data_IF_071248664072
#
_entry.id   IF_071248664072
#
_cell.length_a   1.000
_cell.length_b   1.000
_cell.length_c   1.000
_cell.angle_alpha   90.00
_cell.angle_beta   90.00
_cell.angle_gamma   90.00
#
_symmetry.space_group_name_H-M   'P 1'
#
loop_
_entity.id
_entity.type
_entity.pdbx_description
1 polymer ?
#
# COMPACT_ATOMS: atom_id res chain seq x y z
N UNK A 1 -0.32 1.38 -19.41
CA UNK A 1 0.09 1.37 -17.92
C UNK A 1 1.75 1.70 -18.76
N UNK A 2 2.76 1.88 -17.23
CA UNK A 2 3.90 2.00 -17.47
C UNK A 2 4.40 0.80 -17.10
N UNK A 3 5.48 0.53 -18.35
CA UNK A 3 6.38 -1.23 -17.77
C UNK A 3 7.76 -0.61 -17.95
N UNK A 4 8.43 -1.71 -16.40
CA UNK A 4 9.48 -1.18 -16.99
C UNK A 4 10.60 -2.62 -17.87
N UNK A 5 11.27 -2.34 -18.92
CA UNK A 5 11.80 -3.07 -19.61
C UNK A 5 13.33 -3.46 -19.47
N UNK A 6 13.60 -4.78 -19.21
CA UNK A 6 14.94 -4.86 -18.37
C UNK A 6 15.37 -5.95 -19.40
N UNK A 7 17.01 -5.53 -20.21
CA UNK A 7 17.36 -6.45 -21.18
C UNK A 7 18.92 -5.73 -21.30
N UNK A 8 20.16 -6.06 -21.37
CA UNK A 8 21.42 -6.14 -21.08
C UNK A 8 21.94 -5.64 -22.86
N UNK A 9 21.40 -6.66 -23.55
CA UNK A 9 21.65 -6.17 -25.15
C UNK A 9 20.61 -4.94 -25.75
N UNK A 10 21.61 -4.19 -26.51
CA UNK A 10 20.82 -2.62 -26.84
C UNK A 10 20.21 -2.91 -27.94
N UNK A 11 20.46 -3.81 -28.64
CA UNK A 11 19.34 -3.83 -29.92
C UNK A 11 18.03 -4.40 -29.56
N UNK A 12 18.23 -5.56 -28.40
CA UNK A 12 16.72 -6.39 -27.34
C UNK A 12 16.48 -5.55 -26.84
N UNK A 13 16.92 -4.52 -26.10
CA UNK A 13 16.26 -3.62 -25.65
C UNK A 13 15.23 -2.42 -26.28
N UNK A 14 16.09 -1.99 -27.61
CA UNK A 14 15.27 -1.27 -28.33
C UNK A 14 14.07 -1.84 -29.26
N UNK A 15 14.76 -3.07 -29.26
CA UNK A 15 12.82 -3.88 -29.80
C UNK A 15 11.81 -4.33 -28.82
N UNK A 16 12.22 -4.83 -27.63
CA UNK A 16 11.49 -4.57 -26.64
C UNK A 16 10.78 -3.34 -26.60
N UNK A 17 11.37 -2.70 -26.06
CA UNK A 17 10.64 -0.98 -25.83
C UNK A 17 9.73 -1.03 -27.12
N UNK A 18 10.19 -0.85 -28.38
CA UNK A 18 9.38 -0.63 -29.54
C UNK A 18 8.36 -1.22 -29.50
N UNK A 19 8.13 -2.79 -29.12
CA UNK A 19 7.42 -3.57 -28.82
C UNK A 19 5.94 -3.03 -28.23
N UNK A 20 6.16 -2.51 -26.43
CA UNK A 20 5.51 -2.33 -25.55
C UNK A 20 4.72 -0.86 -26.13
N UNK A 21 5.75 -0.22 -26.45
CA UNK A 21 5.46 1.48 -27.30
C UNK A 21 4.10 0.70 -28.33
N UNK A 22 4.33 0.13 -28.86
CA UNK A 22 3.59 -0.47 -30.18
C UNK A 22 1.80 -0.94 -29.40
N UNK A 23 2.42 -1.83 -28.05
CA UNK A 23 0.56 -1.79 -27.42
C UNK A 23 0.02 -0.77 -26.50
N UNK A 24 0.85 0.56 -26.88
CA UNK A 24 0.46 1.14 -25.94
C UNK A 24 0.97 2.20 -24.52
N UNK A 25 1.95 1.29 -24.45
CA UNK A 25 3.02 1.27 -23.17
C UNK A 25 3.39 2.61 -22.87
N UNK A 26 3.87 3.35 -21.55
CA UNK A 26 4.98 3.87 -21.15
C UNK A 26 6.03 3.10 -20.98
N UNK A 27 7.25 3.42 -21.47
CA UNK A 27 8.46 1.89 -21.47
C UNK A 27 9.41 2.72 -20.29
N UNK A 28 9.78 2.49 -18.93
CA UNK A 28 11.04 2.60 -18.92
C UNK A 28 12.20 1.64 -18.63
N UNK A 29 12.89 2.36 -19.44
CA UNK A 29 14.39 1.03 -19.45
C UNK A 29 15.54 0.62 -18.51
N UNK A 30 15.97 0.28 -18.52
CA UNK A 30 16.84 -0.62 -17.97
C UNK A 30 17.96 -1.91 -18.09
N UNK A 31 19.07 -1.92 -18.63
CA UNK A 31 20.06 -2.64 -18.98
C UNK A 31 20.46 -3.52 -17.36
N UNK A 32 20.28 -4.15 -16.70
CA UNK A 32 20.26 -4.62 -15.83
C UNK A 32 19.98 -4.50 -14.37
N UNK A 33 19.49 -5.62 -13.93
CA UNK A 33 18.57 -5.59 -12.61
C UNK A 33 18.82 -4.71 -11.76
N UNK A 34 20.38 -4.11 -11.35
CA UNK A 34 20.63 -3.04 -10.29
C UNK A 34 20.12 -1.41 -11.01
N UNK A 35 20.01 -1.46 -11.87
CA UNK A 35 19.37 -0.09 -12.99
C UNK A 35 17.95 -0.50 -12.98
N UNK A 36 17.55 -1.71 -13.47
CA UNK A 36 15.89 -2.09 -12.60
C UNK A 36 15.73 -1.75 -11.69
N UNK A 37 16.20 -1.90 -10.18
CA UNK A 37 16.06 -1.67 -9.47
C UNK A 37 15.65 -0.38 -8.77
N UNK A 38 16.73 0.65 -9.09
CA UNK A 38 16.29 1.96 -9.22
C UNK A 38 15.52 2.78 -9.94
N UNK A 39 15.39 2.72 -10.79
CA UNK A 39 13.87 2.93 -11.73
C UNK A 39 12.92 2.57 -11.39
N UNK A 40 12.66 1.37 -10.82
CA UNK A 40 11.57 1.24 -10.14
C UNK A 40 11.17 1.73 -8.98
N UNK A 41 12.53 2.10 -8.10
CA UNK A 41 11.77 3.21 -7.00
C UNK A 41 11.90 4.01 -7.08
N UNK A 42 12.02 5.14 -8.56
CA UNK A 42 11.59 6.28 -8.83
C UNK A 42 10.27 6.48 -9.22
N UNK A 43 9.94 5.46 -10.23
CA UNK A 43 8.86 5.45 -10.74
C UNK A 43 7.72 4.58 -10.61
N UNK A 44 7.86 3.47 -9.96
CA UNK A 44 6.80 2.19 -9.72
C UNK A 44 5.95 1.73 -10.26
N UNK A 45 7.06 1.29 -11.37
CA UNK A 45 5.76 0.65 -12.84
C UNK A 45 5.50 -0.67 -11.87
N UNK A 46 4.56 -0.96 -12.21
CA UNK A 46 3.59 -2.23 -11.66
C UNK A 46 3.94 -3.57 -12.82
N UNK A 47 4.18 -3.60 -14.14
CA UNK A 47 4.89 -4.65 -14.79
C UNK A 47 6.18 -4.39 -14.40
N UNK A 48 7.34 -5.78 -15.28
CA UNK A 48 8.73 -5.80 -15.22
C UNK A 48 8.37 -6.58 -16.48
N UNK A 49 9.03 -6.37 -17.34
CA UNK A 49 9.91 -7.65 -18.62
C UNK A 49 11.25 -7.60 -18.50
N UNK A 50 11.38 -8.84 -18.12
CA UNK A 50 12.74 -8.97 -17.64
C UNK A 50 13.26 -9.78 -18.63
N UNK A 51 14.15 -9.76 -19.57
CA UNK A 51 15.41 -10.96 -19.60
C UNK A 51 15.96 -12.12 -18.37
N UNK A 52 16.20 -12.99 -18.49
CA UNK A 52 16.12 -13.83 -17.78
C UNK A 52 18.17 -13.82 -17.44
N UNK A 53 18.69 -13.61 -18.45
CA UNK A 53 20.12 -13.65 -18.61
C UNK A 53 21.00 -12.02 -18.69
N UNK A 54 21.55 -11.33 -17.33
CA UNK A 54 21.91 -10.24 -17.33
C UNK A 54 23.24 -10.37 -16.94
N UNK A 55 23.71 -9.43 -17.29
CA UNK A 55 25.21 -9.63 -16.07
C UNK A 55 25.01 -8.61 -14.90
N UNK A 56 25.32 -9.59 -13.87
CA UNK A 56 25.28 -9.38 -12.31
C UNK A 56 24.28 -9.88 -11.42
N UNK A 57 23.05 -8.86 -11.67
CA UNK A 57 21.46 -9.46 -10.92
C UNK A 57 20.78 -10.05 -12.19
N UNK A 58 20.44 -11.11 -12.30
CA UNK A 58 19.85 -11.99 -13.57
C UNK A 58 18.29 -11.43 -13.12
N UNK A 59 17.54 -11.64 -14.38
CA UNK A 59 15.59 -11.76 -13.63
C UNK A 59 15.05 -12.05 -12.74
N UNK A 60 16.07 -13.84 -12.75
CA UNK A 60 15.31 -14.49 -11.26
C UNK A 60 15.49 -13.66 -10.06
N UNK A 61 16.74 -13.08 -9.46
CA UNK A 61 17.70 -12.61 -8.48
C UNK A 61 16.58 -11.43 -8.53
N UNK A 62 16.22 -10.44 -9.77
CA UNK A 62 15.30 -9.36 -9.76
C UNK A 62 14.14 -9.81 -9.61
N UNK A 63 13.35 -10.52 -9.97
CA UNK A 63 12.08 -11.55 -9.63
C UNK A 63 12.34 -11.51 -8.09
N UNK A 64 12.97 -12.48 -7.16
CA UNK A 64 12.99 -12.84 -5.99
C UNK A 64 12.95 -11.29 -5.08
N UNK A 65 13.94 -10.53 -5.61
CA UNK A 65 14.39 -8.89 -4.77
C UNK A 65 12.83 -8.35 -4.90
N UNK A 66 11.81 -8.44 -5.66
CA UNK A 66 10.59 -7.58 -5.88
C UNK A 66 9.72 -8.59 -4.63
N UNK A 67 9.81 -9.65 -4.58
CA UNK A 67 8.66 -10.74 -3.74
C UNK A 67 9.31 -10.53 -2.60
N UNK A 68 10.67 -10.26 -1.56
CA UNK A 68 11.12 -10.13 -1.00
C UNK A 68 10.88 -9.24 0.47
N UNK A 69 10.07 -7.99 -0.77
CA UNK A 69 9.89 -6.43 0.19
C UNK A 69 8.55 -6.70 0.53
N UNK A 70 8.16 -6.78 1.76
CA UNK A 70 7.02 -6.88 2.16
C UNK A 70 6.55 -5.24 2.32
N UNK A 71 5.09 -4.95 1.88
CA UNK A 71 4.00 -4.01 1.98
C UNK A 71 4.22 -2.86 0.82
N UNK A 72 4.57 -3.78 -0.53
CA UNK A 72 5.13 -3.50 -1.50
C UNK A 72 3.86 -3.91 -2.38
N UNK A 73 2.95 -2.83 -3.60
CA UNK A 73 2.05 -3.28 -4.60
C UNK A 73 2.67 -4.01 -5.02
N UNK A 74 1.51 -5.03 -5.42
CA UNK A 74 2.06 -6.03 -6.35
C UNK A 74 2.74 -5.67 -7.75
N UNK A 75 3.88 -6.28 -7.88
CA UNK A 75 4.70 -6.03 -9.06
C UNK A 75 4.64 -7.62 -9.55
N UNK A 76 3.60 -7.54 -11.41
CA UNK A 76 3.27 -8.01 -12.28
C UNK A 76 4.99 -8.45 -13.42
N UNK A 77 5.51 -9.55 -13.05
CA UNK A 77 6.84 -10.01 -13.76
C UNK A 77 6.63 -10.87 -15.35
N UNK A 78 7.04 -10.70 -16.13
CA UNK A 78 6.88 -11.20 -17.28
C UNK A 78 8.69 -11.34 -17.81
N UNK A 79 9.29 -12.86 -17.54
CA UNK A 79 10.72 -13.31 -18.23
C UNK A 79 10.89 -13.67 -19.23
N UNK A 80 11.45 -12.85 -20.11
CA UNK A 80 11.64 -13.38 -21.27
C UNK A 80 13.14 -14.36 -21.04
N UNK A 81 13.12 -15.56 -21.39
CA UNK A 81 14.14 -16.19 -21.83
C UNK A 81 14.45 -16.82 -23.29
N UNK A 82 15.84 -16.68 -23.79
CA UNK A 82 16.48 -17.67 -24.80
C UNK A 82 16.36 -18.85 -24.50
N UNK A 83 16.85 -19.36 -23.36
CA UNK A 83 16.67 -20.80 -22.71
C UNK A 83 15.45 -21.68 -23.55
N UNK A 84 15.37 -22.18 -24.63
CA UNK A 84 14.38 -23.06 -24.31
C UNK A 84 13.41 -23.69 -23.04
N UNK A 85 11.66 -24.07 -23.50
CA UNK A 85 10.92 -24.36 -22.57
C UNK A 85 11.29 -25.60 -21.79
N UNK A 86 11.77 -25.89 -21.20
CA UNK A 86 12.20 -27.36 -20.64
C UNK A 86 11.32 -26.73 -19.09
N UNK A 87 11.29 -28.37 -18.27
CA UNK A 87 10.47 -28.20 -17.18
C UNK A 87 11.34 -27.31 -15.84
N UNK A 88 12.34 -27.97 -15.99
CA UNK A 88 13.75 -27.47 -15.29
C UNK A 88 13.82 -25.62 -14.92
N UNK A 89 13.35 -24.68 -16.00
CA UNK A 89 13.60 -23.94 -16.18
C UNK A 89 11.71 -23.20 -15.81
N UNK A 90 10.77 -23.46 -15.97
CA UNK A 90 9.74 -23.34 -15.87
C UNK A 90 9.65 -23.49 -14.09
N UNK A 91 10.12 -24.74 -13.45
CA UNK A 91 10.32 -24.69 -11.99
C UNK A 91 10.84 -23.37 -11.52
N UNK A 92 12.08 -23.25 -11.78
CA UNK A 92 13.18 -22.16 -11.71
C UNK A 92 12.14 -20.75 -11.51
N UNK A 93 11.88 -20.74 -12.63
CA UNK A 93 10.80 -19.34 -12.67
C UNK A 93 9.94 -19.15 -11.82
N UNK A 94 8.92 -20.29 -11.66
CA UNK A 94 7.87 -20.51 -10.55
C UNK A 94 8.28 -20.39 -9.36
N UNK A 95 9.41 -21.01 -8.52
CA UNK A 95 10.23 -20.96 -7.83
C UNK A 95 10.98 -19.31 -7.01
N UNK A 96 11.29 -18.43 -8.11
CA UNK A 96 11.57 -16.88 -8.17
C UNK A 96 10.30 -15.89 -7.79
N UNK A 97 8.80 -16.74 -8.17
CA UNK A 97 7.63 -15.93 -8.15
C UNK A 97 7.34 -15.18 -9.19
N UNK A 98 8.17 -15.66 -10.09
CA UNK A 98 7.92 -14.94 -12.05
C UNK A 98 6.30 -15.30 -11.88
N UNK A 99 5.57 -14.54 -12.77
CA UNK A 99 4.24 -14.45 -12.73
C UNK A 99 3.65 -15.16 -14.25
N UNK A 100 4.83 -14.86 -15.06
CA UNK A 100 4.50 -15.58 -16.46
C UNK A 100 6.15 -15.22 -17.53
N UNK A 101 6.22 -15.93 -18.33
CA UNK A 101 7.18 -16.32 -19.19
C UNK A 101 6.94 -16.34 -20.63
N UNK A 102 7.77 -15.26 -21.32
CA UNK A 102 7.65 -15.90 -22.71
C UNK A 102 9.40 -16.12 -22.96
N UNK A 103 9.42 -17.01 -24.57
CA UNK A 103 10.46 -17.66 -25.25
C UNK A 103 11.03 -16.49 -26.33
N UNK A 104 12.56 -15.33 -26.06
CA UNK A 104 12.76 -15.26 -27.05
C UNK A 104 12.81 -16.03 -28.59
N UNK A 105 12.49 -15.40 -30.01
CA UNK A 105 12.18 -14.24 -30.07
C UNK A 105 10.35 -14.07 -29.47
N UNK A 106 10.19 -12.90 -28.83
CA UNK A 106 8.79 -12.66 -27.96
C UNK A 106 7.83 -12.39 -29.22
N UNK A 107 6.76 -13.19 -29.67
CA UNK A 107 6.05 -12.11 -30.60
C UNK A 107 4.94 -11.27 -30.05
N UNK A 108 4.73 -10.45 -31.15
CA UNK A 108 3.73 -9.62 -30.38
C UNK A 108 2.30 -9.60 -29.65
N UNK A 109 2.06 -10.57 -30.34
CA UNK A 109 1.09 -11.28 -29.97
C UNK A 109 0.48 -11.80 -28.48
N UNK A 110 1.84 -12.74 -28.63
CA UNK A 110 1.69 -13.49 -26.76
C UNK A 110 2.79 -12.66 -25.77
N UNK A 111 3.14 -10.91 -26.34
CA UNK A 111 3.87 -10.72 -25.30
C UNK A 111 2.02 -9.35 -24.91
N UNK A 112 1.68 -9.05 -25.87
CA UNK A 112 -0.05 -8.38 -25.77
C UNK A 112 -1.10 -9.16 -24.68
N UNK A 113 -1.14 -10.11 -25.23
CA UNK A 113 -2.11 -11.10 -24.42
C UNK A 113 -1.56 -11.27 -22.81
N UNK A 114 -0.40 -11.71 -22.63
CA UNK A 114 0.51 -11.24 -21.32
C UNK A 114 0.07 -10.48 -20.56
N UNK A 115 0.16 -8.73 -21.16
CA UNK A 115 0.00 -7.65 -20.85
C UNK A 115 -1.07 -7.27 -20.40
N UNK A 116 -2.64 -8.11 -21.05
CA UNK A 116 -3.73 -8.39 -20.69
C UNK A 116 -3.94 -8.54 -19.75
N UNK A 117 -3.04 -10.14 -19.53
CA UNK A 117 -3.88 -10.33 -17.83
C UNK A 117 -3.27 -9.79 -16.68
N UNK A 118 -1.70 -9.43 -16.79
CA UNK A 118 -1.08 -8.16 -16.03
C UNK A 118 -2.03 -7.58 -15.87
N UNK A 119 -2.52 -6.06 -16.71
CA UNK A 119 -3.84 -6.05 -16.46
C UNK A 119 -4.63 -5.74 -15.60
N UNK A 120 -5.38 -6.96 -15.85
CA UNK A 120 -6.77 -7.59 -14.97
C UNK A 120 -6.43 -7.92 -13.68
N UNK A 121 -4.89 -8.66 -13.19
CA UNK A 121 -4.38 -9.23 -12.25
C UNK A 121 -4.30 -7.83 -11.36
N UNK A 122 -3.58 -6.77 -11.85
CA UNK A 122 -3.11 -5.29 -11.05
C UNK A 122 -4.13 -4.60 -10.64
N UNK A 123 -5.69 -4.80 -11.75
CA UNK A 123 -7.02 -3.86 -11.42
C UNK A 123 -7.59 -4.48 -10.15
N UNK A 124 -7.38 -6.02 -10.23
CA UNK A 124 -8.56 -6.85 -9.02
C UNK A 124 -7.25 -6.67 -7.80
N UNK A 125 -5.78 -6.77 -7.93
CA UNK A 125 -5.37 -6.58 -6.52
C UNK A 125 -4.98 -5.35 -6.14
N UNK A 126 -5.35 -4.02 -6.94
CA UNK A 126 -5.28 -2.93 -6.46
C UNK A 126 -6.99 -2.79 -5.93
N UNK A 127 -7.86 -3.34 -6.40
CA UNK A 127 -9.23 -2.65 -5.38
C UNK A 127 -9.41 -3.67 -3.69
N UNK A 128 -8.72 -5.46 -4.10
CA UNK A 128 -8.44 -5.90 -2.47
C UNK A 128 -7.76 -5.26 -1.63
N UNK A 129 -6.32 -4.79 -1.81
CA UNK A 129 -5.67 -3.82 -1.67
C UNK A 129 -6.59 -2.31 -0.65
N UNK A 130 -7.53 -1.78 -1.57
CA UNK A 130 -8.08 -0.94 -0.95
C UNK A 130 -9.26 -1.07 -0.05
N UNK A 131 -9.44 -2.20 0.07
CA UNK A 131 -10.63 -2.85 0.68
C UNK A 131 -10.55 -3.50 1.89
N UNK A 132 -9.05 -3.82 1.82
CA UNK A 132 -8.35 -4.23 3.22
C UNK A 132 -7.79 -2.94 3.94
N UNK A 133 -7.75 -1.52 3.28
CA UNK A 133 -7.03 -0.42 3.71
C UNK A 133 -8.35 0.26 4.74
N UNK A 134 -9.37 -0.46 4.02
CA UNK A 134 -10.82 0.43 5.03
C UNK A 134 -10.95 0.14 5.92
N UNK A 135 -10.44 0.57 7.20
CA UNK A 135 -10.83 0.36 8.48
C UNK A 135 -12.65 0.43 8.89
N UNK A 136 -13.37 -0.54 9.69
CA UNK A 136 -14.27 -0.56 9.60
C UNK A 136 -14.87 0.50 11.47
N UNK A 137 -15.22 1.41 11.13
CA UNK A 137 -15.48 2.43 12.53
C UNK A 137 -17.39 2.33 12.55
N UNK A 138 -17.15 2.34 13.59
CA UNK A 138 -18.69 2.58 14.62
C UNK A 138 -19.01 3.62 14.66
N UNK A 139 -20.08 4.03 13.68
CA UNK A 139 -20.84 5.27 13.06
C UNK A 139 -20.96 6.06 14.83
N UNK A 140 -21.46 5.64 15.54
CA UNK A 140 -21.93 6.04 16.85
C UNK A 140 -20.15 5.93 18.10
N UNK A 141 -19.73 5.29 18.19
CA UNK A 141 -18.71 5.06 19.82
C UNK A 141 -17.59 5.49 18.88
N UNK A 142 -16.88 5.17 17.28
CA UNK A 142 -15.90 5.54 16.67
C UNK A 142 -14.82 4.40 17.01
N UNK A 143 -15.45 3.39 17.63
CA UNK A 143 -14.28 1.89 17.96
C UNK A 143 -14.35 1.55 16.09
N UNK A 144 -13.28 0.86 16.17
CA UNK A 144 -12.82 0.26 14.98
C UNK A 144 -12.98 -0.90 15.31
N UNK A 145 -13.10 -2.05 14.00
CA UNK A 145 -13.24 -3.62 14.61
C UNK A 145 -11.83 -4.19 13.70
N UNK A 146 -11.02 -4.83 14.32
CA UNK A 146 -10.09 -5.59 13.85
C UNK A 146 -10.17 -6.58 13.33
N UNK A 147 -9.48 -7.09 12.64
CA UNK A 147 -9.10 -8.41 11.41
C UNK A 147 -10.02 -9.60 12.03
N UNK A 148 -9.70 -9.87 13.81
CA UNK A 148 -10.57 -10.67 14.56
C UNK A 148 -12.07 -10.69 14.92
N UNK A 149 -12.74 -9.42 14.18
CA UNK A 149 -13.90 -8.76 14.03
C UNK A 149 -13.99 -8.41 15.90
N UNK A 150 -13.31 -7.96 16.68
CA UNK A 150 -13.28 -7.54 18.36
C UNK A 150 -13.01 -5.99 18.05
N UNK A 151 -14.62 -5.06 18.66
CA UNK A 151 -14.18 -3.70 18.50
C UNK A 151 -13.67 -3.18 19.41
N UNK A 152 -12.58 -2.48 19.18
CA UNK A 152 -11.42 -1.90 20.18
C UNK A 152 -11.73 0.11 19.80
N UNK A 153 -10.72 0.30 20.39
CA UNK A 153 -10.58 1.84 20.85
C UNK A 153 -9.61 2.24 19.46
N UNK A 154 -9.85 3.34 18.55
CA UNK A 154 -9.08 3.64 17.90
C UNK A 154 -7.56 4.00 18.39
N UNK A 155 -7.33 4.08 19.42
CA UNK A 155 -5.87 4.74 20.13
C UNK A 155 -5.39 3.17 20.07
N UNK A 156 -5.68 2.35 20.67
CA UNK A 156 -5.51 0.92 21.13
C UNK A 156 -4.76 0.33 19.55
N UNK A 157 -5.75 0.40 18.71
CA UNK A 157 -5.63 0.23 16.97
C UNK A 157 -4.45 0.67 16.41
N UNK A 158 -4.40 1.66 17.03
CA UNK A 158 -2.77 2.41 16.51
C UNK A 158 -1.75 2.39 16.76
N UNK A 159 -1.80 1.85 18.24
CA UNK A 159 -0.76 1.66 18.91
C UNK A 159 0.13 0.19 18.79
N UNK A 160 -1.11 -0.95 18.85
CA UNK A 160 -1.12 -1.97 18.82
C UNK A 160 -0.28 -2.30 16.94
N UNK A 161 -0.68 -1.73 16.17
CA UNK A 161 -0.34 -1.76 14.51
C UNK A 161 0.87 -0.70 14.24
N UNK A 162 1.20 0.33 14.78
CA UNK A 162 2.24 0.96 14.33
C UNK A 162 3.06 1.51 15.46
N UNK A 163 2.81 0.67 16.76
CA UNK A 163 3.94 1.32 18.23
C UNK A 163 3.67 2.68 18.32
N UNK A 164 2.59 3.83 17.75
CA UNK A 164 2.15 4.96 18.20
C UNK A 164 2.05 5.37 19.35
N UNK A 165 2.43 5.84 20.09
CA UNK A 165 1.64 6.48 21.49
C UNK A 165 0.68 7.68 20.51
N UNK A 166 0.01 7.62 21.38
CA UNK A 166 -1.47 9.01 20.96
C UNK A 166 -2.01 9.77 22.64
N UNK A 167 -1.06 11.24 22.31
CA UNK A 167 -1.19 12.12 23.29
C UNK A 167 -2.36 12.83 23.03
N UNK A 168 -3.74 12.95 23.67
CA UNK A 168 -4.77 13.41 24.25
C UNK A 168 -4.43 15.21 24.42
N UNK A 169 -5.30 15.81 23.47
CA UNK A 169 -5.22 17.50 23.97
C UNK A 169 -6.34 17.81 23.40
N UNK A 170 -6.91 19.24 23.52
CA UNK A 170 -8.42 19.75 22.99
C UNK A 170 -7.40 20.49 22.18
N UNK A 171 -8.08 20.57 21.00
CA UNK A 171 -7.70 21.17 19.76
C UNK A 171 -8.95 23.18 19.71
N UNK A 172 -8.30 24.23 19.21
CA UNK A 172 -9.01 25.21 19.64
C UNK A 172 -9.92 25.49 19.60
N UNK A 173 -10.51 25.11 18.53
CA UNK A 173 -12.45 24.87 18.09
C UNK A 173 -12.95 24.14 18.92
N UNK A 174 -12.71 23.14 19.74
CA UNK A 174 -13.39 22.31 21.00
C UNK A 174 -13.18 23.15 21.87
N UNK A 175 -11.58 23.76 22.14
CA UNK A 175 -11.97 24.32 23.59
C UNK A 175 -12.68 25.18 23.39
N UNK A 176 -13.05 26.32 22.44
CA UNK A 176 -13.79 27.69 22.50
C UNK A 176 -15.53 26.85 22.32
N UNK A 177 -15.87 25.98 21.56
CA UNK A 177 -17.09 25.25 21.61
C UNK A 177 -17.50 24.71 22.97
N UNK A 178 -16.93 24.02 23.25
CA UNK A 178 -17.14 22.83 24.63
C UNK A 178 -16.81 22.84 25.72
N UNK A 179 -15.36 23.56 25.88
CA UNK A 179 -14.64 23.17 26.93
C UNK A 179 -14.81 24.75 27.73
N UNK A 180 -14.63 25.91 26.91
CA UNK A 180 -14.74 27.43 28.03
C UNK A 180 -16.13 27.86 27.90
N UNK A 181 -17.53 27.18 27.05
CA UNK A 181 -18.60 27.46 27.64
C UNK A 181 -18.98 26.43 29.39
N UNK A 182 -18.54 25.55 29.38
CA UNK A 182 -18.31 24.65 30.28
C UNK A 182 -17.91 25.12 31.55
N UNK A 183 -16.57 25.39 31.33
CA UNK A 183 -15.58 26.47 32.50
C UNK A 183 -16.81 27.88 33.15
N UNK A 184 -17.12 28.72 32.22
CA UNK A 184 -17.96 29.65 32.33
C UNK A 184 -19.13 29.77 33.18
N UNK A 185 -19.67 28.41 33.30
CA UNK A 185 -21.13 27.73 33.60
C UNK A 185 -20.59 27.09 35.31
N UNK A 186 -19.61 26.19 35.28
CA UNK A 186 -18.87 26.40 36.53
C UNK A 186 -18.54 27.28 37.51
N UNK A 187 -17.96 28.53 36.96
CA UNK A 187 -17.06 29.70 37.63
C UNK A 187 -18.79 30.43 38.16
N UNK A 188 -19.82 30.01 37.35
CA UNK A 188 -21.18 31.20 37.72
C UNK A 188 -21.53 30.30 39.09
N UNK A 189 -21.71 28.91 38.75
CA UNK A 189 -22.24 28.15 39.89
C UNK A 189 -21.44 28.48 41.23
N UNK A 190 -19.94 28.42 40.92
CA UNK A 190 -19.32 28.08 42.09
C UNK A 190 -19.16 29.78 43.02
N UNK A 191 -19.48 31.06 41.86
CA UNK A 191 -19.46 31.91 42.78
C UNK A 191 -21.30 32.04 43.40
N UNK A 192 -22.50 31.32 42.76
CA UNK A 192 -23.65 31.63 43.42
C UNK A 192 -23.90 30.78 44.48
N UNK A 193 -23.04 29.78 45.03
CA UNK A 193 -22.79 29.20 45.64
C UNK A 193 -21.99 29.85 47.16
N UNK A 194 -21.41 30.79 46.69
CA UNK A 194 -20.24 31.61 47.83
C UNK A 194 -21.25 32.13 48.23
N UNK A 195 -22.24 32.76 47.65
CA UNK A 195 -23.08 33.87 47.49
C UNK A 195 -24.37 33.75 48.46
N UNK A 196 -24.53 32.26 48.68
CA UNK A 196 -25.40 31.63 49.74
C UNK A 196 -25.06 31.77 51.00
N UNK A 197 -25.48 32.43 51.78
CA UNK A 197 -25.35 32.41 53.74
C UNK A 197 -25.75 31.11 53.79
N UNK A 198 -24.79 30.39 55.08
CA UNK A 198 -24.65 29.34 55.46
C UNK A 198 -26.07 28.55 56.30
N UNK A 199 -26.72 29.23 56.09
CA UNK A 199 -28.29 28.98 57.07
C UNK A 199 -29.41 28.15 55.62
N UNK A 200 -29.06 28.39 54.67
CA UNK A 200 -29.78 27.78 53.66
C UNK A 200 -29.30 26.34 52.80
N UNK A 201 -27.61 25.94 53.60
CA UNK A 201 -27.59 24.70 52.85
C UNK A 201 -27.79 23.49 53.62
N UNK A 202 -28.55 23.22 54.52
CA UNK A 202 -29.09 22.19 55.42
C UNK A 202 -30.63 21.85 54.75
N UNK A 203 -31.26 22.16 54.07
CA UNK A 203 -32.53 22.25 53.11
C UNK A 203 -32.34 22.02 52.31
N UNK A 204 -31.49 21.42 51.11
CA UNK A 204 -31.38 20.96 50.01
C UNK A 204 -30.85 19.89 49.84
N UNK A 205 -30.07 19.64 50.63
CA UNK A 205 -29.76 17.98 50.95
C UNK A 205 -30.35 16.71 51.51
N UNK A 206 -31.84 17.23 51.81
CA UNK A 206 -32.75 16.03 52.33
C UNK A 206 -34.00 15.34 50.95
N UNK A 207 -33.77 16.35 49.84
CA UNK A 207 -34.76 15.87 48.59
C UNK A 207 -34.27 15.26 47.63
N UNK A 208 -33.18 14.44 47.51
CA UNK A 208 -32.33 13.83 46.48
C UNK A 208 -31.64 12.51 46.77
#
# INVERSE_FOLDING_TARGET
>A
MKVLAVEDDNVSRAVLRRSLEHLGHAVIEARDGDEAWKAWLAEKPRVVVSDWQMPGMDGLGLCRRFRSQQGLDYVYFILLTGRGDSVANRRAAAEAGVDDFLTKPADLSALWMRLRVAERILKYTTQVHRLEEMMPMCSYCKKIRDDKNYWQQIESYINERTGTEISHSVCPECYQRVVLPELERLKKEALEEKATPPGRRMAAKRQR
#
